data_IF_874823414677
#
_entry.id   IF_874823414677
#
_cell.length_a   1.000
_cell.length_b   1.000
_cell.length_c   1.000
_cell.angle_alpha   90.00
_cell.angle_beta   90.00
_cell.angle_gamma   90.00
#
_symmetry.space_group_name_H-M   'P 1'
#
loop_
_entity.id
_entity.type
_entity.pdbx_description
1 polymer ?
#
# COMPACT_ATOMS: atom_id res chain seq x y z
N UNK A 1 6.65 -27.62 5.43
CA UNK A 1 6.00 -27.02 3.89
C UNK A 1 4.62 -28.44 3.63
N UNK A 2 5.03 -29.35 3.44
CA UNK A 2 4.21 -30.73 2.64
C UNK A 2 2.68 -30.37 3.22
N UNK A 3 2.36 -29.62 3.99
CA UNK A 3 1.19 -29.32 4.56
C UNK A 3 0.31 -28.32 4.35
N UNK A 4 1.11 -27.46 3.64
CA UNK A 4 0.52 -25.97 3.87
C UNK A 4 -0.15 -25.80 2.20
N UNK A 5 -1.50 -25.81 2.07
CA UNK A 5 -1.91 -25.64 0.78
C UNK A 5 -2.37 -24.34 0.30
N UNK A 6 -2.47 -23.57 0.85
CA UNK A 6 -2.62 -21.92 1.03
C UNK A 6 -1.68 -21.47 1.55
N UNK A 7 -1.05 -20.58 0.48
CA UNK A 7 -0.45 -19.00 0.78
C UNK A 7 -1.38 -17.93 0.19
N UNK A 8 -1.41 -16.58 1.29
CA UNK A 8 -2.34 -15.63 1.18
C UNK A 8 -1.01 -14.72 1.41
N UNK A 9 -0.77 -13.73 0.35
CA UNK A 9 0.45 -12.56 -0.01
C UNK A 9 -0.03 -11.26 -0.61
N UNK A 10 0.41 -10.22 -0.45
CA UNK A 10 0.69 -8.91 -0.72
C UNK A 10 1.21 -9.27 -2.03
N UNK A 11 0.32 -8.22 -2.98
CA UNK A 11 0.71 -7.81 -4.35
C UNK A 11 1.81 -7.29 -4.54
N UNK A 12 2.18 -5.95 -3.94
CA UNK A 12 3.86 -5.60 -4.05
C UNK A 12 5.23 -6.97 -3.53
N UNK A 13 4.94 -8.13 -3.46
CA UNK A 13 5.47 -9.31 -2.65
C UNK A 13 5.72 -10.21 -4.17
N UNK A 14 6.82 -10.30 -4.80
CA UNK A 14 7.30 -11.46 -5.54
C UNK A 14 7.11 -12.49 -4.95
N UNK A 15 6.14 -13.61 -4.71
CA UNK A 15 6.34 -14.89 -3.90
C UNK A 15 7.35 -15.63 -4.62
N UNK A 16 7.62 -15.57 -5.77
CA UNK A 16 8.41 -16.91 -6.69
C UNK A 16 9.72 -16.64 -5.98
N UNK A 17 10.26 -15.61 -5.80
CA UNK A 17 11.66 -15.04 -5.17
C UNK A 17 11.76 -15.56 -3.89
N UNK A 18 10.72 -15.40 -2.71
CA UNK A 18 11.06 -16.27 -1.50
C UNK A 18 10.53 -17.93 -1.57
N UNK A 19 9.49 -17.93 -2.23
CA UNK A 19 8.65 -19.56 -2.32
C UNK A 19 8.61 -19.87 -3.67
N UNK A 20 10.13 -20.06 -4.96
CA UNK A 20 10.09 -20.69 -5.72
C UNK A 20 8.92 -22.52 -6.02
N UNK A 21 9.60 -23.10 -4.91
CA UNK A 21 8.75 -24.67 -4.73
C UNK A 21 7.81 -24.62 -4.21
N UNK A 22 7.21 -23.86 -4.21
CA UNK A 22 5.81 -24.03 -3.70
C UNK A 22 4.64 -24.34 -4.41
N UNK A 23 3.86 -25.48 -4.63
CA UNK A 23 2.91 -26.14 -5.54
C UNK A 23 1.40 -26.25 -4.90
N UNK A 24 1.11 -25.50 -4.20
CA UNK A 24 -0.05 -25.31 -3.36
C UNK A 24 -0.72 -24.10 -4.05
N UNK A 25 -1.80 -23.38 -3.43
CA UNK A 25 -2.92 -22.25 -3.96
C UNK A 25 -2.41 -21.09 -3.76
N UNK A 26 -1.77 -20.39 -4.12
CA UNK A 26 -1.06 -18.70 -3.99
C UNK A 26 -2.48 -17.54 -4.34
N UNK A 27 -2.71 -16.77 -3.25
CA UNK A 27 -3.98 -16.11 -3.15
C UNK A 27 -3.13 -14.61 -2.86
N UNK A 28 -2.93 -13.75 -4.10
CA UNK A 28 -2.81 -12.23 -3.74
C UNK A 28 -3.60 -11.55 -3.42
N UNK A 29 -3.62 -10.25 -2.27
CA UNK A 29 -4.40 -9.60 -1.53
C UNK A 29 -3.69 -8.19 -2.21
N UNK A 30 -4.84 -7.52 -2.01
CA UNK A 30 -4.29 -5.82 -2.34
C UNK A 30 -3.63 -5.17 -1.04
N UNK A 31 -4.06 -5.89 0.30
CA UNK A 31 -3.45 -4.60 1.40
C UNK A 31 -3.07 -6.07 2.23
N UNK A 32 -2.04 -5.85 3.72
CA UNK A 32 -1.78 -6.74 4.45
C UNK A 32 -2.89 -7.10 5.25
N UNK A 33 -3.94 -6.06 5.92
CA UNK A 33 -5.07 -6.26 6.50
C UNK A 33 -5.97 -7.55 6.05
N UNK A 34 -6.42 -7.23 4.35
CA UNK A 34 -7.32 -7.93 3.59
C UNK A 34 -6.03 -9.51 3.48
N UNK A 35 -5.38 -9.48 3.59
CA UNK A 35 -4.47 -10.81 3.18
C UNK A 35 -4.94 -11.26 4.26
N UNK A 36 -4.72 -10.80 5.93
CA UNK A 36 -5.03 -11.97 7.00
C UNK A 36 -6.26 -12.01 7.07
N UNK A 37 -7.42 -11.05 6.98
CA UNK A 37 -8.46 -12.11 6.72
C UNK A 37 -8.73 -12.88 5.44
N UNK A 38 -8.33 -12.92 4.37
CA UNK A 38 -8.90 -13.80 3.47
C UNK A 38 -8.04 -15.36 3.87
N UNK A 39 -6.37 -15.05 4.40
CA UNK A 39 -6.12 -16.50 5.25
C UNK A 39 -7.17 -16.59 6.33
N UNK A 40 -7.66 -15.84 7.51
CA UNK A 40 -8.58 -16.65 8.21
C UNK A 40 -9.96 -17.15 8.06
N UNK A 41 -10.30 -16.27 6.72
CA UNK A 41 -11.55 -16.95 5.60
C UNK A 41 -11.57 -18.26 5.60
N UNK A 42 -10.07 -18.87 4.68
CA UNK A 42 -9.70 -20.27 4.62
C UNK A 42 -9.91 -20.94 5.54
N UNK A 43 -9.24 -20.77 6.28
CA UNK A 43 -8.52 -21.51 7.70
C UNK A 43 -9.86 -21.83 8.61
N UNK A 44 -10.45 -21.08 8.79
CA UNK A 44 -11.86 -21.30 9.51
C UNK A 44 -12.52 -22.31 8.30
N UNK A 45 -12.74 -22.10 7.25
CA UNK A 45 -13.99 -23.27 6.29
C UNK A 45 -12.67 -24.70 6.15
N UNK A 46 -11.83 -24.26 6.20
CA UNK A 46 -11.13 -25.78 5.80
C UNK A 46 -10.32 -26.68 7.19
N UNK A 47 -10.27 -25.75 8.43
CA UNK A 47 -9.30 -26.39 9.45
C UNK A 47 -7.88 -26.50 9.15
N UNK A 48 -7.36 -26.03 8.14
CA UNK A 48 -6.36 -26.01 7.70
C UNK A 48 -5.02 -25.08 7.86
N UNK A 49 -3.61 -25.02 7.95
CA UNK A 49 -2.80 -24.06 8.11
C UNK A 49 -2.84 -22.88 6.94
N UNK A 50 -2.72 -21.72 7.52
CA UNK A 50 -3.00 -20.83 5.90
C UNK A 50 -1.44 -20.05 6.50
N UNK A 51 -0.74 -19.76 5.25
CA UNK A 51 0.60 -18.91 5.61
C UNK A 51 0.01 -17.34 5.15
N UNK A 52 0.42 -16.27 5.79
CA UNK A 52 0.31 -15.29 5.28
C UNK A 52 1.44 -14.23 5.25
N UNK A 53 1.88 -14.35 3.95
CA UNK A 53 3.19 -13.72 3.68
C UNK A 53 3.02 -11.96 3.42
N UNK A 54 3.64 -11.41 4.45
CA UNK A 54 3.97 -9.55 3.80
C UNK A 54 4.84 -9.10 3.65
N UNK A 55 4.98 -8.07 2.73
CA UNK A 55 6.52 -7.69 2.41
C UNK A 55 7.32 -7.13 3.50
N UNK A 56 7.29 -6.69 4.52
CA UNK A 56 7.45 -5.78 5.51
C UNK A 56 7.29 -6.45 7.06
N UNK A 57 8.40 -5.66 7.85
CA UNK A 57 7.73 -5.78 9.36
C UNK A 57 6.59 -4.76 9.79
N UNK A 58 6.43 -3.91 8.52
CA UNK A 58 5.61 -2.13 9.10
C UNK A 58 4.24 -3.07 8.87
N UNK A 59 3.86 -4.64 7.71
CA UNK A 59 2.63 -4.81 7.20
C UNK A 59 2.26 -5.62 8.70
N UNK A 60 2.56 -5.10 10.24
CA UNK A 60 2.43 -6.21 11.12
C UNK A 60 1.23 -5.35 11.42
N UNK A 61 1.44 -3.84 11.79
CA UNK A 61 0.28 -3.05 12.20
C UNK A 61 -0.74 -3.03 11.26
N UNK A 62 -0.98 -3.36 10.07
CA UNK A 62 -2.07 -3.44 9.40
C UNK A 62 -3.01 -5.22 9.45
N UNK A 63 -1.92 -5.87 9.66
CA UNK A 63 -1.86 -7.25 10.25
C UNK A 63 -2.99 -7.14 11.17
N UNK A 64 -3.01 -6.62 12.46
CA UNK A 64 -2.76 -6.63 13.44
C UNK A 64 -4.66 -7.38 13.79
N UNK A 65 -5.69 -6.36 13.18
CA UNK A 65 -6.96 -6.33 13.16
C UNK A 65 -7.42 -8.15 12.61
N UNK A 66 -6.65 -8.18 11.73
CA UNK A 66 -7.01 -9.63 11.46
C UNK A 66 -6.48 -10.82 12.42
N UNK A 67 -4.99 -10.47 12.80
CA UNK A 67 -4.40 -11.40 13.93
C UNK A 67 -5.19 -11.20 15.00
N UNK A 68 -6.14 -10.78 15.27
CA UNK A 68 -6.40 -10.63 16.67
C UNK A 68 -7.60 -11.44 16.46
N UNK A 69 -8.94 -11.15 15.17
CA UNK A 69 -9.86 -12.15 14.64
C UNK A 69 -9.22 -13.91 15.01
N UNK A 70 -7.66 -14.11 14.32
CA UNK A 70 -7.51 -15.70 14.28
C UNK A 70 -7.19 -15.85 15.50
N UNK A 71 -6.51 -15.22 16.39
CA UNK A 71 -6.46 -15.37 17.74
C UNK A 71 -7.50 -15.88 19.13
N UNK A 72 -8.72 -14.90 18.84
CA UNK A 72 -9.50 -14.95 19.69
C UNK A 72 -10.77 -16.35 18.83
N UNK A 73 -10.26 -16.58 17.97
CA UNK A 73 -11.05 -17.92 16.52
C UNK A 73 -10.80 -19.43 17.00
N UNK A 74 -9.10 -19.11 17.76
CA UNK A 74 -7.64 -20.23 16.88
C UNK A 74 -7.65 -20.87 16.34
N UNK A 75 -7.88 -19.92 14.98
CA UNK A 75 -7.63 -20.20 13.24
C UNK A 75 -6.05 -20.55 13.20
N UNK A 76 -5.84 -21.40 12.78
CA UNK A 76 -4.15 -22.02 12.04
C UNK A 76 -3.76 -21.02 11.53
N UNK A 77 -3.64 -19.74 11.39
CA UNK A 77 -2.95 -18.73 10.71
C UNK A 77 -1.19 -19.19 11.06
N UNK A 78 -0.45 -18.80 10.34
CA UNK A 78 1.04 -17.94 10.05
C UNK A 78 1.06 -17.38 9.29
N UNK A 79 1.73 -15.92 9.90
CA UNK A 79 1.90 -14.73 9.65
C UNK A 79 3.35 -14.38 9.57
N UNK A 80 3.71 -14.23 8.24
CA UNK A 80 5.32 -14.27 8.05
C UNK A 80 5.38 -12.82 7.36
N UNK A 81 6.17 -11.95 7.95
CA UNK A 81 6.64 -10.45 7.50
C UNK A 81 7.84 -10.63 7.38
N UNK A 82 8.11 -10.28 5.99
CA UNK A 82 9.75 -10.76 5.49
C UNK A 82 10.30 -9.55 5.38
N UNK A 83 11.59 -9.07 5.84
CA UNK A 83 12.46 -7.92 5.82
C UNK A 83 13.19 -7.97 7.44
N UNK A 84 13.97 -6.88 7.82
CA UNK A 84 14.42 -6.91 9.03
C UNK A 84 13.69 -5.72 9.72
N UNK A 85 12.85 -6.29 10.98
CA UNK A 85 13.02 -5.20 12.14
C UNK A 85 12.97 -3.70 11.94
N UNK A 86 12.07 -3.20 12.07
CA UNK A 86 12.36 -1.38 12.02
C UNK A 86 11.61 -1.01 13.33
N UNK A 87 12.76 -0.09 13.92
CA UNK A 87 12.17 0.68 15.45
C UNK A 87 10.55 1.04 15.41
N UNK A 88 9.98 0.81 14.40
CA UNK A 88 8.28 0.92 14.56
C UNK A 88 7.20 0.13 14.40
N UNK A 89 8.28 -1.38 14.42
CA UNK A 89 6.70 -2.35 13.66
C UNK A 89 6.44 -2.32 15.35
N UNK A 90 5.22 -2.99 14.94
CA UNK A 90 4.15 -3.65 16.08
C UNK A 90 4.51 -4.66 16.56
N UNK A 91 4.47 -5.11 17.60
CA UNK A 91 4.82 -6.21 18.45
C UNK A 91 3.20 -6.94 18.41
N UNK A 92 3.18 -7.90 17.99
CA UNK A 92 1.84 -8.97 18.31
C UNK A 92 1.58 -9.98 18.98
N UNK A 93 2.68 -9.29 20.04
CA UNK A 93 2.70 -10.58 21.45
C UNK A 93 1.25 -11.12 21.53
N UNK A 94 -0.05 -9.85 21.82
CA UNK A 94 -1.26 -9.97 22.24
C UNK A 94 -2.25 -10.83 21.77
N UNK A 95 -1.80 -11.00 19.97
CA UNK A 95 -2.33 -11.75 19.56
C UNK A 95 -1.98 -12.87 18.59
N UNK A 96 -1.11 -13.49 19.00
CA UNK A 96 -0.32 -14.85 18.83
C UNK A 96 0.34 -14.89 19.96
N UNK A 97 0.08 -16.92 19.64
CA UNK A 97 0.71 -17.51 20.14
C UNK A 97 2.23 -18.00 20.41
N UNK A 98 2.53 -17.86 19.11
CA UNK A 98 4.78 -18.33 19.11
C UNK A 98 4.67 -16.86 18.51
N UNK A 99 5.87 -16.68 18.43
CA UNK A 99 7.05 -15.84 17.43
C UNK A 99 8.58 -16.25 17.66
N UNK A 100 8.68 -16.32 16.25
CA UNK A 100 10.09 -16.70 15.48
C UNK A 100 10.99 -15.12 14.84
N UNK A 101 11.99 -15.27 14.85
CA UNK A 101 12.79 -14.51 13.78
C UNK A 101 13.81 -16.07 13.36
N UNK A 102 13.73 -15.79 11.67
CA UNK A 102 14.40 -16.55 11.55
C UNK A 102 15.10 -16.05 9.92
N UNK A 103 16.37 -16.73 9.99
CA UNK A 103 16.93 -15.81 8.26
C UNK A 103 16.70 -16.53 7.22
N UNK A 104 15.54 -17.75 7.05
CA UNK A 104 15.42 -18.83 5.58
C UNK A 104 14.31 -19.67 5.87
N UNK A 105 13.66 -19.82 5.08
CA UNK A 105 12.13 -20.56 4.78
C UNK A 105 12.14 -21.41 5.42
N UNK A 106 13.86 -22.13 5.27
CA UNK A 106 13.64 -23.76 5.48
C UNK A 106 13.67 -23.52 7.48
N UNK A 107 14.07 -22.73 7.43
CA UNK A 107 13.73 -23.14 9.51
C UNK A 107 12.80 -23.28 10.27
N UNK A 108 11.12 -21.95 9.07
CA UNK A 108 10.36 -22.31 8.82
C UNK A 108 9.43 -23.95 9.48
N UNK A 109 10.17 -24.74 8.45
CA UNK A 109 9.34 -25.99 7.93
C UNK A 109 10.32 -26.84 9.06
N UNK A 110 11.28 -26.77 10.10
CA UNK A 110 11.84 -27.29 11.33
C UNK A 110 11.48 -26.77 12.74
N UNK A 111 10.56 -25.91 12.90
CA UNK A 111 9.74 -25.35 13.92
C UNK A 111 9.20 -26.36 14.32
N UNK A 112 9.33 -27.33 15.63
CA UNK A 112 8.58 -27.89 16.05
C UNK A 112 7.47 -27.99 17.11
N UNK A 113 7.68 -26.42 17.63
CA UNK A 113 6.63 -26.08 18.58
C UNK A 113 6.06 -24.82 18.21
N UNK A 114 5.45 -24.74 17.13
CA UNK A 114 4.65 -23.60 16.64
C UNK A 114 3.43 -23.90 17.07
N UNK A 115 2.83 -22.87 18.11
CA UNK A 115 1.53 -22.78 18.57
C UNK A 115 0.58 -21.67 17.94
N UNK A 116 -0.28 -22.14 17.19
CA UNK A 116 -0.60 -21.00 16.12
C UNK A 116 -1.84 -20.45 17.10
N UNK A 117 -2.29 -19.00 16.25
CA UNK A 117 -1.75 -18.01 15.34
C UNK A 117 -0.16 -17.84 15.62
N UNK A 118 0.69 -17.78 14.74
CA UNK A 118 1.78 -17.27 14.96
C UNK A 118 2.37 -16.44 13.82
N UNK A 119 3.53 -15.39 14.42
CA UNK A 119 3.95 -14.55 13.69
C UNK A 119 5.70 -15.00 13.22
N UNK A 120 6.10 -15.04 12.38
CA UNK A 120 7.30 -15.07 11.53
C UNK A 120 7.79 -14.36 11.09
N UNK A 121 8.99 -13.88 11.85
CA UNK A 121 9.68 -12.66 10.89
C UNK A 121 10.68 -13.36 10.17
N UNK A 122 10.79 -13.03 8.78
CA UNK A 122 12.35 -13.57 8.25
C UNK A 122 12.92 -12.52 7.25
N UNK A 123 14.17 -12.54 8.67
CA UNK A 123 15.55 -11.86 8.13
C UNK A 123 15.97 -11.96 7.03
N UNK A 124 15.40 -11.74 5.73
CA UNK A 124 16.17 -11.50 4.03
C UNK A 124 16.60 -10.30 4.02
N UNK A 125 17.79 -9.89 3.46
CA UNK A 125 18.53 -8.18 2.65
C UNK A 125 17.10 -8.04 1.79
N UNK A 126 16.19 -7.08 2.55
CA UNK A 126 15.21 -6.65 1.37
C UNK A 126 15.48 -5.83 0.32
N UNK A 127 15.35 -6.22 -0.61
CA UNK A 127 15.32 -5.74 -2.03
C UNK A 127 14.45 -4.41 -2.05
N UNK A 128 15.44 -3.61 -1.61
CA UNK A 128 15.30 -1.91 -1.48
C UNK A 128 15.29 -1.94 -3.40
N UNK A 129 13.57 -1.23 -3.87
CA UNK A 129 13.21 -1.19 -4.69
C UNK A 129 13.58 0.66 -4.96
N UNK A 130 14.17 1.11 -5.73
CA UNK A 130 14.71 2.68 -5.63
C UNK A 130 13.42 3.07 -6.28
N UNK A 131 13.38 4.45 -5.38
CA UNK A 131 12.14 5.62 -5.14
C UNK A 131 12.45 5.73 -6.90
N UNK A 132 10.57 5.61 -6.91
CA UNK A 132 10.26 5.76 -8.62
C UNK A 132 10.05 7.29 -8.71
N UNK A 133 10.83 7.72 -9.97
CA UNK A 133 11.07 9.40 -10.29
C UNK A 133 9.99 9.64 -11.32
N UNK A 134 9.47 10.36 -11.27
CA UNK A 134 7.93 11.08 -11.89
C UNK A 134 8.39 12.26 -12.61
N UNK A 135 8.14 11.98 -14.18
CA UNK A 135 7.91 13.21 -14.62
C UNK A 135 6.41 14.25 -14.19
N UNK A 136 5.67 14.01 -13.35
CA UNK A 136 4.36 14.68 -12.84
C UNK A 136 5.19 16.01 -11.98
N UNK A 137 6.15 15.48 -11.15
CA UNK A 137 6.87 16.84 -10.61
C UNK A 137 7.65 17.85 -11.32
N UNK A 138 8.02 17.41 -12.49
CA UNK A 138 8.33 18.77 -13.08
C UNK A 138 7.32 19.75 -13.66
N UNK A 139 6.00 18.91 -14.42
CA UNK A 139 4.50 19.68 -14.70
C UNK A 139 4.16 20.52 -13.34
N UNK A 140 4.22 19.66 -12.63
CA UNK A 140 3.58 20.21 -10.95
C UNK A 140 4.18 21.36 -10.97
N UNK A 141 5.67 21.85 -10.83
CA UNK A 141 6.30 22.53 -10.27
C UNK A 141 6.23 24.23 -10.45
N UNK A 142 6.03 24.07 -12.18
CA UNK A 142 5.89 25.63 -13.00
C UNK A 142 3.73 25.56 -12.81
N UNK A 143 2.99 24.81 -12.13
CA UNK A 143 1.68 25.02 -12.45
C UNK A 143 0.95 25.20 -10.91
N UNK A 144 1.52 24.75 -10.17
CA UNK A 144 1.19 25.24 -8.43
C UNK A 144 1.17 26.88 -8.12
N UNK A 145 1.03 27.07 -6.91
CA UNK A 145 0.48 28.22 -6.63
C UNK A 145 0.71 27.92 -4.94
N UNK A 146 0.83 29.40 -4.50
CA UNK A 146 1.05 29.23 -2.91
C UNK A 146 -0.09 28.87 -2.07
N UNK A 147 -1.11 28.76 -2.35
CA UNK A 147 -2.05 28.33 -1.87
C UNK A 147 -2.88 27.13 -1.95
N UNK A 148 -1.96 26.34 -3.47
CA UNK A 148 -1.38 24.69 -2.88
C UNK A 148 -1.45 24.09 -2.05
N UNK A 149 -1.56 22.83 -1.71
CA UNK A 149 -1.33 22.08 -0.82
C UNK A 149 -0.77 21.10 -1.55
N UNK A 150 0.35 20.52 -1.32
CA UNK A 150 0.90 19.26 -2.22
C UNK A 150 1.42 18.31 -1.39
N UNK A 151 0.67 17.12 -1.20
CA UNK A 151 1.29 15.78 -0.82
C UNK A 151 2.02 14.68 -1.42
N UNK A 152 3.37 14.39 -1.43
CA UNK A 152 3.64 12.94 -1.90
C UNK A 152 4.30 12.19 -0.75
N UNK A 153 4.64 11.04 -1.46
CA UNK A 153 5.19 10.14 -0.22
C UNK A 153 6.39 9.57 -0.04
N UNK A 154 7.28 8.91 0.33
CA UNK A 154 8.39 8.67 0.85
C UNK A 154 8.86 7.43 -0.68
N UNK A 155 8.04 7.29 -1.35
CA UNK A 155 8.30 6.20 -2.18
C UNK A 155 8.20 6.35 -3.28
N UNK A 156 8.13 7.77 -3.53
CA UNK A 156 8.39 9.23 -5.06
C UNK A 156 10.03 9.26 -4.91
N UNK A 157 10.96 9.63 -5.83
CA UNK A 157 11.91 10.21 -6.08
C UNK A 157 11.40 11.91 -6.33
N UNK A 158 11.69 12.60 -5.18
CA UNK A 158 10.88 14.00 -4.99
C UNK A 158 11.76 15.09 -4.58
N UNK A 159 12.68 16.21 -5.43
CA UNK A 159 13.26 17.45 -4.76
C UNK A 159 12.26 18.41 -4.66
N UNK A 160 11.62 18.68 -3.50
CA UNK A 160 11.06 19.72 -2.79
C UNK A 160 11.31 21.47 -3.26
N UNK A 161 12.86 21.55 -3.45
CA UNK A 161 12.86 22.95 -3.87
C UNK A 161 12.42 23.48 -4.93
N UNK A 162 11.87 24.70 -5.03
CA UNK A 162 11.43 25.24 -6.05
C UNK A 162 10.20 25.40 -5.92
N UNK A 163 9.09 24.45 -5.09
CA UNK A 163 7.38 24.86 -5.12
C UNK A 163 7.07 25.96 -4.44
N UNK A 164 6.34 26.59 -5.15
CA UNK A 164 5.62 27.82 -4.11
C UNK A 164 4.85 27.46 -3.27
N UNK A 165 4.09 26.42 -3.40
CA UNK A 165 3.19 25.53 -2.23
C UNK A 165 3.71 25.35 -1.11
N UNK A 166 2.70 24.79 0.20
CA UNK A 166 3.50 23.92 1.39
C UNK A 166 3.58 22.22 0.52
N UNK A 167 3.93 21.97 0.68
CA UNK A 167 4.69 20.76 0.58
C UNK A 167 4.92 19.27 1.18
N UNK A 168 4.49 17.97 1.66
CA UNK A 168 4.48 17.38 2.43
C UNK A 168 5.05 16.04 1.94
N UNK A 169 5.57 15.45 2.66
CA UNK A 169 6.18 14.09 2.08
C UNK A 169 5.91 13.63 3.27
N UNK A 170 5.00 12.85 3.14
CA UNK A 170 4.23 12.01 3.91
C UNK A 170 4.54 10.05 3.97
N UNK A 171 4.24 9.69 4.65
CA UNK A 171 4.39 7.81 4.88
C UNK A 171 5.99 7.88 5.58
N UNK A 172 6.21 6.64 6.19
CA UNK A 172 7.13 5.88 6.35
C UNK A 172 7.93 5.18 5.31
N UNK A 173 9.09 4.94 5.26
CA UNK A 173 9.49 4.52 3.89
C UNK A 173 9.33 3.01 4.11
N UNK A 174 8.87 2.40 3.34
CA UNK A 174 8.20 0.96 3.01
C UNK A 174 7.09 1.16 4.12
N UNK A 175 6.15 2.54 4.21
CA UNK A 175 4.74 2.20 4.32
C UNK A 175 3.61 2.66 3.03
N UNK A 176 2.75 1.96 2.86
CA UNK A 176 2.01 2.43 1.64
C UNK A 176 0.75 2.37 1.92
N UNK A 177 0.36 2.98 3.21
CA UNK A 177 -0.89 3.39 4.00
C UNK A 177 -1.20 4.91 4.12
N UNK A 178 -2.28 5.28 3.89
CA UNK A 178 -2.76 6.67 4.78
C UNK A 178 -2.86 7.52 3.29
N UNK A 179 -2.15 7.34 2.36
CA UNK A 179 -1.54 8.50 2.15
C UNK A 179 -2.58 9.22 1.21
N UNK A 180 -4.08 8.91 0.87
CA UNK A 180 -5.02 9.18 0.53
C UNK A 180 -5.92 9.92 1.23
N UNK A 181 -5.51 9.41 2.24
CA UNK A 181 -6.68 9.87 3.79
C UNK A 181 -6.05 10.82 3.91
N UNK A 182 -4.54 10.93 4.08
CA UNK A 182 -3.91 12.21 4.62
C UNK A 182 -4.22 13.49 3.56
N UNK A 183 -3.95 13.82 2.73
CA UNK A 183 -4.59 14.67 1.76
C UNK A 183 -6.14 15.25 1.80
N UNK A 184 -7.00 13.96 2.02
CA UNK A 184 -8.24 14.06 2.46
C UNK A 184 -8.53 15.00 3.72
N UNK A 185 -7.58 14.37 4.75
CA UNK A 185 -7.81 14.88 6.19
C UNK A 185 -7.48 16.58 6.01
N UNK A 186 -6.17 16.68 5.24
CA UNK A 186 -5.40 18.39 5.14
C UNK A 186 -7.14 19.02 4.26
N UNK A 187 -7.68 18.66 3.39
CA UNK A 187 -8.44 19.36 2.94
C UNK A 187 -9.51 19.99 4.03
N UNK A 188 -10.37 18.76 4.57
CA UNK A 188 -10.83 19.25 5.92
C UNK A 188 -10.51 20.31 6.55
N UNK A 189 -8.72 20.18 7.10
CA UNK A 189 -8.83 20.76 8.16
C UNK A 189 -9.05 22.68 7.90
N UNK A 190 -8.21 22.92 6.72
CA UNK A 190 -7.64 24.48 6.05
C UNK A 190 -8.48 24.12 4.47
N UNK A 191 -9.49 25.52 4.59
CA UNK A 191 -9.53 26.21 3.07
C UNK A 191 -8.04 26.53 2.09
N UNK A 192 -8.23 25.83 1.02
CA UNK A 192 -6.90 26.38 0.16
C UNK A 192 -7.72 25.93 -1.32
N UNK A 193 -6.59 26.64 -2.31
CA UNK A 193 -6.98 26.17 -3.84
C UNK A 193 -7.00 24.81 -3.95
N UNK A 194 -6.40 24.08 -4.05
CA UNK A 194 -6.26 22.81 -3.94
C UNK A 194 -5.57 21.76 -3.38
N UNK A 195 -5.74 20.58 -3.19
CA UNK A 195 -5.38 19.62 -2.05
C UNK A 195 -4.87 18.89 -3.26
N UNK A 196 -3.48 18.01 -3.70
CA UNK A 196 -2.93 17.52 -4.58
C UNK A 196 -2.26 16.32 -4.11
N UNK A 197 -2.34 15.31 -4.19
CA UNK A 197 -1.95 13.65 -4.07
C UNK A 197 -0.62 13.58 -4.70
N UNK A 198 0.48 13.53 -4.54
CA UNK A 198 1.17 12.00 -6.11
C UNK A 198 1.00 10.74 -5.50
N UNK A 199 0.78 9.77 -5.50
CA UNK A 199 1.07 8.67 -4.91
C UNK A 199 1.79 7.69 -5.79
N UNK A 200 1.67 6.82 -5.17
CA UNK A 200 1.81 5.56 -6.21
C UNK A 200 0.65 4.51 -6.02
N UNK A 201 0.83 3.47 -7.41
CA UNK A 201 -0.20 2.10 -7.53
C UNK A 201 -0.63 1.86 -6.29
N UNK A 202 0.65 1.11 -5.76
CA UNK A 202 -0.10 0.22 -4.24
C UNK A 202 -0.28 1.38 -3.07
N UNK A 203 0.53 2.35 -2.81
CA UNK A 203 -0.45 3.61 -1.97
C UNK A 203 -1.61 3.72 -2.17
N UNK A 204 -2.15 4.02 -3.85
CA UNK A 204 -3.74 4.19 -3.71
C UNK A 204 -4.45 3.10 -3.31
N UNK A 205 -4.29 1.70 -3.98
CA UNK A 205 -5.04 0.67 -3.76
C UNK A 205 -5.09 0.30 -2.06
N UNK A 206 -4.17 0.44 -1.17
CA UNK A 206 -3.65 0.28 -0.05
C UNK A 206 -4.93 1.26 0.92
N UNK A 207 -5.50 2.58 0.18
CA UNK A 207 -6.20 3.94 0.94
C UNK A 207 -6.98 4.41 0.02
N UNK A 208 -7.55 3.26 -1.15
CA UNK A 208 -8.51 3.92 -1.77
C UNK A 208 -9.96 3.97 -1.17
N UNK A 209 -10.18 3.38 -0.27
CA UNK A 209 -11.44 3.95 0.22
C UNK A 209 -11.58 5.24 0.85
N UNK A 210 -10.89 5.87 1.18
CA UNK A 210 -10.82 7.12 1.28
C UNK A 210 -11.85 8.28 0.23
N UNK A 211 -11.40 7.96 -0.65
CA UNK A 211 -12.32 8.36 -2.42
C UNK A 211 -13.87 8.48 -2.38
N UNK A 212 -14.05 6.99 -1.40
CA UNK A 212 -15.38 7.02 -1.06
C UNK A 212 -15.91 7.69 0.01
N UNK A 213 -15.31 8.31 1.07
CA UNK A 213 -15.72 9.61 2.03
C UNK A 213 -16.65 10.51 1.75
N UNK A 214 -17.66 10.58 2.47
CA UNK A 214 -18.73 11.64 2.40
C UNK A 214 -17.84 12.88 2.37
N UNK A 215 -17.28 13.45 2.60
CA UNK A 215 -16.56 14.64 3.23
C UNK A 215 -15.82 15.20 1.87
N UNK A 216 -15.47 14.19 0.83
CA UNK A 216 -14.67 14.11 -0.28
C UNK A 216 -15.11 15.49 -1.29
N UNK A 217 -14.48 16.55 -1.32
CA UNK A 217 -14.52 17.61 -1.75
C UNK A 217 -14.09 18.27 -3.00
N UNK A 218 -14.17 19.11 -3.95
CA UNK A 218 -13.82 18.97 -5.24
C UNK A 218 -12.40 20.04 -5.34
N UNK A 219 -11.74 20.91 -4.18
CA UNK A 219 -10.44 20.52 -4.31
C UNK A 219 -9.26 19.72 -4.28
N UNK A 220 -9.65 18.61 -4.57
CA UNK A 220 -9.07 17.10 -4.56
C UNK A 220 -8.57 16.62 -5.89
N UNK A 221 -7.29 16.76 -6.13
CA UNK A 221 -6.68 16.22 -7.36
C UNK A 221 -5.40 15.16 -6.78
N UNK A 222 -5.73 14.31 -7.26
CA UNK A 222 -4.66 12.81 -7.12
C UNK A 222 -4.37 12.60 -8.49
N UNK A 223 -3.08 12.65 -8.31
CA UNK A 223 -1.97 11.46 -9.66
C UNK A 223 -1.58 10.47 -9.26
N UNK A 224 -1.85 9.53 -9.74
CA UNK A 224 -1.65 7.76 -9.35
C UNK A 224 -0.35 7.24 -10.57
N UNK A 225 0.57 7.20 -9.90
CA UNK A 225 1.69 6.74 -10.32
C UNK A 225 1.89 5.30 -10.98
N UNK A 226 1.70 4.99 -12.03
CA UNK A 226 1.66 3.22 -12.20
C UNK A 226 3.05 2.99 -13.16
N UNK A 227 2.83 1.80 -12.85
CA UNK A 227 4.03 1.01 -14.03
C UNK A 227 3.29 0.95 -15.76
N UNK A 228 2.15 0.27 -15.55
CA UNK A 228 1.15 0.29 -16.90
C UNK A 228 -0.21 0.80 -16.60
N UNK A 229 -0.41 1.27 -17.92
CA UNK A 229 -2.27 2.28 -17.82
C UNK A 229 -3.03 0.79 -16.70
N UNK A 230 -3.55 1.70 -15.53
CA UNK A 230 -4.77 0.88 -14.60
C UNK A 230 -6.09 1.23 -14.97
N UNK A 231 -6.62 1.14 -16.51
CA UNK A 231 -8.42 1.86 -16.42
C UNK A 231 -9.10 1.39 -15.12
N UNK A 232 -8.87 0.82 -14.28
CA UNK A 232 -9.54 -0.26 -13.15
C UNK A 232 -9.56 1.11 -11.71
N UNK A 233 -8.60 1.61 -11.62
CA UNK A 233 -8.20 2.71 -10.97
C UNK A 233 -9.21 4.32 -11.26
N UNK A 234 -8.93 4.56 -12.81
CA UNK A 234 -10.26 5.64 -12.88
C UNK A 234 -11.59 4.93 -13.14
N UNK A 235 -11.59 3.86 -13.19
CA UNK A 235 -13.64 3.34 -13.43
C UNK A 235 -13.65 3.25 -11.70
N UNK A 236 -13.22 3.32 -11.00
CA UNK A 236 -13.37 3.20 -9.51
C UNK A 236 -13.74 4.53 -9.02
N UNK A 237 -12.60 5.59 -8.98
CA UNK A 237 -13.21 7.06 -8.79
C UNK A 237 -14.11 7.73 -9.71
N UNK A 238 -14.44 7.53 -10.58
CA UNK A 238 -15.21 7.80 -11.74
C UNK A 238 -16.61 7.56 -10.94
N UNK A 239 -16.78 6.02 -10.95
CA UNK A 239 -17.89 5.50 -9.95
C UNK A 239 -18.26 6.37 -8.73
N UNK A 240 -17.33 7.64 -8.08
CA UNK A 240 -17.32 8.11 -6.77
C UNK A 240 -17.30 9.35 -7.33
N UNK A 241 -17.72 9.75 -8.67
CA UNK A 241 -18.05 11.27 -9.43
C UNK A 241 -16.32 11.84 -8.94
N UNK A 242 -15.25 11.77 -9.07
CA UNK A 242 -14.50 12.25 -9.72
C UNK A 242 -14.14 12.17 -11.41
N UNK A 243 -13.32 13.15 -11.85
CA UNK A 243 -12.68 13.42 -12.89
C UNK A 243 -11.60 12.48 -13.16
N UNK A 244 -12.03 11.77 -14.10
CA UNK A 244 -10.43 10.94 -14.59
C UNK A 244 -9.78 11.09 -15.78
N UNK A 245 -8.65 10.85 -15.63
CA UNK A 245 -7.99 10.77 -16.83
C UNK A 245 -7.06 9.78 -16.84
N UNK A 246 -6.13 9.28 -18.03
CA UNK A 246 -4.67 8.76 -17.73
C UNK A 246 -4.06 9.25 -18.96
N UNK A 247 -2.38 9.38 -18.63
CA UNK A 247 -1.73 9.80 -19.61
C UNK A 247 -0.52 8.87 -19.03
N UNK A 248 0.05 8.81 -20.67
CA UNK A 248 1.45 8.04 -20.83
C UNK A 248 2.34 8.96 -20.18
N UNK A 249 3.21 8.75 -19.06
CA UNK A 249 4.54 9.55 -18.34
C UNK A 249 5.48 10.47 -19.64
N UNK A 250 5.61 10.08 -20.67
CA UNK A 250 6.94 11.08 -20.88
C UNK A 250 5.66 11.46 -22.17
N UNK A 251 4.59 11.70 -22.20
CA UNK A 251 3.51 12.61 -22.92
C UNK A 251 2.43 13.82 -21.88
N UNK A 252 3.36 13.77 -20.80
CA UNK A 252 2.39 14.54 -19.73
C UNK A 252 2.89 15.99 -19.48
N UNK A 253 2.19 16.50 -20.26
CA UNK A 253 2.75 18.27 -20.19
C UNK A 253 1.90 19.16 -18.90
N UNK A 254 2.47 20.40 -18.62
CA UNK A 254 2.06 21.51 -17.90
C UNK A 254 0.17 21.63 -18.66
N UNK A 255 -0.06 21.78 -19.99
CA UNK A 255 -1.07 22.28 -20.48
C UNK A 255 -2.20 21.07 -19.87
N UNK A 256 -1.65 19.65 -19.70
CA UNK A 256 -2.42 18.99 -18.70
C UNK A 256 -3.11 18.77 -17.57
N UNK A 257 -2.11 19.45 -16.98
CA UNK A 257 -1.76 19.57 -15.68
C UNK A 257 -2.51 20.78 -15.58
N UNK A 258 -2.49 22.36 -15.98
CA UNK A 258 -3.73 23.06 -16.35
C UNK A 258 -4.85 22.66 -16.61
N UNK A 259 -5.42 21.87 -17.33
CA UNK A 259 -6.64 21.45 -17.93
C UNK A 259 -7.32 20.40 -16.43
N UNK A 260 -6.52 19.97 -15.71
CA UNK A 260 -7.27 19.27 -14.53
C UNK A 260 -7.56 19.97 -13.85
N UNK A 261 -6.48 21.24 -13.84
CA UNK A 261 -6.87 21.92 -12.37
C UNK A 261 -7.97 23.25 -13.05
N UNK A 262 -8.37 23.90 -14.32
CA UNK A 262 -9.17 24.34 -14.70
C UNK A 262 -10.88 23.85 -14.64
N UNK A 263 -10.47 22.63 -14.15
CA UNK A 263 -11.91 21.55 -14.36
C UNK A 263 -12.62 22.24 -12.81
N UNK A 264 -11.92 22.42 -12.00
CA UNK A 264 -12.58 22.94 -10.27
C UNK A 264 -13.58 21.89 -9.95
N UNK A 265 -12.91 20.79 -10.19
CA UNK A 265 -13.39 19.38 -9.84
C UNK A 265 -12.51 18.27 -9.07
N UNK A 266 -12.84 17.80 -8.36
CA UNK A 266 -12.36 16.67 -7.59
C UNK A 266 -12.00 15.75 -8.62
N UNK A 267 -10.21 15.70 -8.89
CA UNK A 267 -9.87 14.90 -10.27
C UNK A 267 -9.00 13.59 -9.84
N UNK A 268 -8.66 12.61 -10.35
CA UNK A 268 -7.54 11.62 -10.56
C UNK A 268 -6.91 11.25 -12.02
N UNK A 269 -5.90 11.55 -11.74
CA UNK A 269 -5.33 11.22 -13.23
C UNK A 269 -4.12 9.72 -12.98
N UNK A 270 -4.30 9.06 -14.04
CA UNK A 270 -3.24 7.59 -13.80
C UNK A 270 -1.88 8.27 -14.43
N UNK A 271 -1.37 8.36 -14.20
CA UNK A 271 0.46 8.51 -14.95
C UNK A 271 1.07 7.28 -15.18
N UNK A 272 1.31 6.79 -16.28
CA UNK A 272 1.92 5.30 -16.28
C UNK A 272 3.03 5.44 -17.05
N UNK A 273 3.63 4.55 -17.35
CA UNK A 273 5.10 4.00 -18.10
C UNK A 273 6.14 4.76 -17.49
N UNK A 274 6.11 4.69 -15.85
CA UNK A 274 7.28 4.91 -15.47
C UNK A 274 8.08 4.20 -14.56
#
# INVERSE_FOLDING_TARGET
MNQIKHIVYTSDLDLRSYLPSFMGESISALDPRSAVYIGTGIAAQNNEIVVVLLKSSNASRSAYSGMTEAYYRNLPIILVTVGRELDYSVELNDVINSHYVVSSFKEIENLSDLVLPAHIELEVPEKVEGTKSSSVFKCLKDSVSADDYLYTSHNLSFDVDGFKCKVVVGGMENCLEGALSNVLGASLAKKRRRYIGVVTEDEFLHDMNALGNINVNDSLVYFVICDQNNETICDYAKSLGFNTSSIAADEITKEDIKKVFDNKKKSLVVVYGE
#
